data_IF_808065484785
#
_entry.id   IF_808065484785
#
_cell.length_a   1.000
_cell.length_b   1.000
_cell.length_c   1.000
_cell.angle_alpha   90.00
_cell.angle_beta   90.00
_cell.angle_gamma   90.00
#
_symmetry.space_group_name_H-M   'P 1'
#
loop_
_entity.id
_entity.type
_entity.pdbx_description
1 polymer ?
#
# COMPACT_ATOMS: atom_id res chain seq x y z
N UNK A 1 27.18 -0.32 6.40
CA UNK A 1 25.93 0.38 5.81
C UNK A 1 24.92 -0.29 5.31
N UNK A 2 23.59 0.14 6.59
CA UNK A 2 22.35 -0.44 5.64
C UNK A 2 21.70 0.47 4.62
N UNK A 3 20.34 0.24 4.33
CA UNK A 3 19.89 1.69 3.25
C UNK A 3 19.51 2.88 4.49
N UNK A 4 20.17 3.80 3.53
CA UNK A 4 19.51 5.08 4.45
C UNK A 4 19.02 6.48 2.95
N UNK A 5 17.56 6.44 4.15
CA UNK A 5 16.69 7.46 2.61
C UNK A 5 17.20 8.49 2.74
N UNK A 6 17.99 9.30 3.40
CA UNK A 6 18.95 10.27 3.10
C UNK A 6 19.41 10.58 2.09
N UNK A 7 20.25 9.56 1.75
CA UNK A 7 20.95 9.12 0.59
C UNK A 7 20.50 9.40 -0.75
N UNK A 8 19.92 8.37 -0.95
CA UNK A 8 18.82 8.26 -2.13
C UNK A 8 17.05 9.58 -2.34
N UNK A 9 17.43 10.38 -1.50
CA UNK A 9 16.11 11.42 -1.01
C UNK A 9 16.41 12.51 -2.40
N UNK A 10 17.78 12.65 -2.69
CA UNK A 10 17.87 13.93 -3.71
C UNK A 10 17.73 12.70 -4.67
N UNK A 11 18.23 12.03 -5.50
CA UNK A 11 17.89 11.03 -6.51
C UNK A 11 16.47 10.42 -6.82
N UNK A 12 15.64 10.24 -5.97
CA UNK A 12 14.16 10.05 -5.68
C UNK A 12 13.57 11.18 -6.19
N UNK A 13 14.01 12.61 -5.64
CA UNK A 13 13.07 13.68 -6.10
C UNK A 13 13.19 13.86 -7.32
N UNK A 14 14.48 13.83 -8.20
CA UNK A 14 14.77 14.39 -9.36
C UNK A 14 14.18 13.08 -10.45
N UNK A 15 13.88 12.00 -10.25
CA UNK A 15 12.87 10.56 -10.90
C UNK A 15 12.32 11.20 -10.32
N UNK A 16 10.92 11.21 -9.62
CA UNK A 16 9.70 11.50 -9.44
C UNK A 16 9.10 12.42 -9.99
N UNK A 17 10.56 13.77 -10.27
CA UNK A 17 10.21 15.24 -10.74
C UNK A 17 9.59 14.84 -12.16
N UNK A 18 10.90 13.98 -12.73
CA UNK A 18 11.06 13.90 -14.26
C UNK A 18 9.35 13.08 -14.77
N UNK A 19 8.70 12.12 -14.08
CA UNK A 19 7.56 11.17 -14.30
C UNK A 19 6.89 11.78 -13.79
N UNK A 20 6.71 12.57 -12.91
CA UNK A 20 4.99 12.81 -12.64
C UNK A 20 4.85 14.93 -12.98
N UNK A 21 5.50 15.25 -12.89
CA UNK A 21 5.46 16.91 -12.77
C UNK A 21 6.71 17.65 -14.32
N UNK A 22 6.93 16.74 -14.70
CA UNK A 22 7.47 17.58 -16.39
C UNK A 22 6.97 16.75 -17.06
N UNK A 23 6.96 17.53 -18.18
CA UNK A 23 6.74 17.01 -19.33
C UNK A 23 7.28 15.72 -20.40
N UNK A 24 8.00 14.72 -19.57
CA UNK A 24 8.91 13.75 -20.48
C UNK A 24 7.95 12.46 -21.01
N UNK A 25 8.70 11.99 -21.84
CA UNK A 25 7.89 10.94 -22.98
C UNK A 25 8.50 9.84 -22.36
N UNK A 26 6.85 9.07 -22.44
CA UNK A 26 6.61 7.66 -22.08
C UNK A 26 7.66 6.58 -21.67
N UNK A 27 9.28 6.94 -22.60
CA UNK A 27 9.96 6.40 -22.65
C UNK A 27 11.01 6.75 -21.62
N UNK A 28 11.10 7.47 -21.11
CA UNK A 28 12.33 8.18 -20.03
C UNK A 28 11.48 7.78 -19.26
N UNK A 29 10.25 8.03 -19.12
CA UNK A 29 9.45 7.65 -17.79
C UNK A 29 9.85 6.88 -17.25
N UNK A 30 9.51 5.51 -18.22
CA UNK A 30 9.62 4.28 -17.88
C UNK A 30 11.20 3.49 -17.59
N UNK A 31 12.35 4.41 -18.74
CA UNK A 31 13.36 4.13 -17.58
C UNK A 31 13.74 4.62 -16.34
N UNK A 32 13.25 6.04 -15.89
CA UNK A 32 13.10 6.41 -14.94
C UNK A 32 12.57 5.43 -13.40
N UNK A 33 11.54 4.97 -14.03
CA UNK A 33 10.60 3.86 -13.22
C UNK A 33 11.77 2.52 -12.84
N UNK A 34 12.41 2.71 -13.67
CA UNK A 34 13.88 1.51 -13.33
C UNK A 34 14.50 1.97 -12.46
N UNK A 35 15.46 3.17 -12.36
CA UNK A 35 15.78 3.47 -11.31
C UNK A 35 14.99 3.89 -10.14
N UNK A 36 13.69 4.30 -9.94
CA UNK A 36 13.24 3.87 -9.04
C UNK A 36 12.85 2.94 -8.02
N UNK A 37 12.66 1.63 -9.10
CA UNK A 37 12.58 0.41 -8.83
C UNK A 37 14.07 -0.41 -8.15
N UNK A 38 14.54 0.70 -8.80
CA UNK A 38 15.96 -0.62 -7.99
C UNK A 38 16.45 0.34 -6.49
N UNK A 39 15.66 1.41 -5.84
CA UNK A 39 16.09 1.95 -4.83
C UNK A 39 14.97 1.56 -4.00
N UNK A 40 13.66 1.20 -4.59
CA UNK A 40 12.42 0.33 -3.84
C UNK A 40 12.93 -1.09 -3.15
N UNK A 41 14.20 -1.51 -4.46
CA UNK A 41 14.44 -3.16 -4.10
C UNK A 41 15.24 -3.25 -2.72
N UNK A 42 15.90 -2.16 -3.20
CA UNK A 42 17.55 -1.82 -2.28
C UNK A 42 16.48 -1.28 -0.77
N UNK A 43 15.73 -0.69 -0.48
CA UNK A 43 15.06 -0.63 0.48
C UNK A 43 14.52 -1.64 1.21
N UNK A 44 13.65 -3.06 0.41
CA UNK A 44 13.16 -3.77 0.38
C UNK A 44 13.97 -4.74 1.12
N UNK A 45 15.08 -4.87 0.67
CA UNK A 45 16.29 -5.93 0.99
C UNK A 45 17.41 -5.27 2.05
N UNK A 46 17.34 -3.89 2.61
CA UNK A 46 18.13 -3.47 3.16
C UNK A 46 19.40 -3.62 2.45
N UNK A 47 19.53 -3.24 1.49
CA UNK A 47 20.31 -3.08 0.45
C UNK A 47 21.87 -1.60 0.62
N UNK A 48 23.40 -2.19 0.91
CA UNK A 48 23.95 -1.34 1.02
C UNK A 48 24.37 0.16 0.44
N UNK A 49 23.79 1.33 0.85
CA UNK A 49 24.19 1.87 -0.03
C UNK A 49 25.32 1.96 -1.23
N UNK A 50 26.83 1.81 -0.66
CA UNK A 50 28.21 1.99 -1.84
C UNK A 50 28.01 0.68 -2.13
N UNK A 51 27.34 0.09 -2.17
CA UNK A 51 27.15 -1.14 -3.19
C UNK A 51 26.69 -1.32 -4.37
N UNK A 52 27.56 -1.95 -5.61
CA UNK A 52 26.42 -2.00 -6.81
C UNK A 52 25.16 -3.16 -6.50
N UNK A 53 23.94 -2.63 -6.95
CA UNK A 53 23.20 -3.43 -7.01
C UNK A 53 22.22 -4.48 -8.62
N UNK A 54 22.04 -5.21 -8.69
CA UNK A 54 21.83 -5.90 -10.56
C UNK A 54 20.26 -6.33 -10.03
N UNK A 55 19.26 -5.67 -10.36
CA UNK A 55 17.74 -6.45 -10.08
C UNK A 55 17.91 -7.76 -11.55
N UNK A 56 17.48 -8.95 -10.58
CA UNK A 56 17.44 -10.42 -11.22
C UNK A 56 18.67 -10.72 -10.94
N UNK A 57 19.83 -10.35 -10.26
CA UNK A 57 20.90 -11.01 -9.69
C UNK A 57 20.35 -12.06 -8.67
N UNK A 58 21.61 -13.56 -8.72
CA UNK A 58 21.41 -14.38 -7.80
C UNK A 58 21.15 -13.63 -6.22
N UNK A 59 22.16 -12.68 -6.38
CA UNK A 59 22.56 -11.96 -5.13
C UNK A 59 21.14 -11.74 -4.78
N UNK A 60 20.44 -10.62 -5.40
CA UNK A 60 18.78 -9.86 -5.18
C UNK A 60 17.95 -11.23 -5.02
N UNK A 61 17.69 -12.03 -5.75
CA UNK A 61 16.71 -13.35 -5.85
C UNK A 61 17.52 -14.02 -3.80
N UNK A 62 18.30 -14.21 -3.59
CA UNK A 62 18.44 -14.85 -2.35
C UNK A 62 17.95 -14.01 -1.03
N UNK A 63 18.58 -12.89 -1.21
CA UNK A 63 18.12 -11.59 -0.37
C UNK A 63 16.47 -11.64 -0.43
N UNK A 64 15.74 -11.85 -1.22
CA UNK A 64 14.21 -12.02 -1.57
C UNK A 64 13.40 -12.73 -0.78
N UNK A 65 14.56 -14.32 -1.18
CA UNK A 65 14.17 -15.39 -0.94
C UNK A 65 14.36 -15.75 1.06
N UNK A 66 15.16 -15.15 1.54
CA UNK A 66 15.84 -14.86 3.10
C UNK A 66 14.56 -14.35 3.50
N UNK A 67 14.07 -12.80 2.94
CA UNK A 67 12.81 -12.18 3.59
C UNK A 67 11.51 -12.98 3.69
N UNK A 68 11.39 -13.97 2.55
CA UNK A 68 10.27 -14.75 2.27
C UNK A 68 9.97 -15.76 3.39
N UNK A 69 10.99 -16.34 3.87
CA UNK A 69 11.40 -17.12 4.86
C UNK A 69 11.22 -17.08 6.21
N UNK A 70 11.75 -15.21 6.26
CA UNK A 70 11.77 -14.93 7.40
C UNK A 70 9.96 -15.00 7.82
N UNK A 71 9.09 -14.17 6.65
CA UNK A 71 7.80 -14.21 6.80
C UNK A 71 6.76 -15.09 6.70
N UNK A 72 7.58 -16.75 6.33
CA UNK A 72 6.99 -17.84 6.30
C UNK A 72 5.99 -17.72 5.04
N UNK A 73 6.63 -17.49 3.52
CA UNK A 73 5.58 -16.87 2.23
C UNK A 73 7.05 -18.41 2.02
N UNK A 74 5.83 -18.95 1.14
CA UNK A 74 6.76 -20.49 0.14
C UNK A 74 6.49 -20.24 -1.05
N UNK A 75 5.95 -19.51 -1.45
CA UNK A 75 5.59 -19.31 -2.74
C UNK A 75 6.31 -18.18 -4.00
N UNK A 76 7.33 -17.82 -3.96
CA UNK A 76 7.93 -16.79 -4.41
C UNK A 76 7.84 -15.80 -4.90
N UNK A 77 6.65 -15.66 -4.40
CA UNK A 77 5.94 -14.19 -4.18
C UNK A 77 6.83 -12.85 -4.69
N UNK A 78 7.37 -12.50 -3.81
CA UNK A 78 8.33 -11.58 -3.80
C UNK A 78 9.31 -11.24 -5.05
N UNK A 79 10.03 -12.49 -5.10
CA UNK A 79 10.66 -12.62 -6.66
C UNK A 79 10.27 -12.79 -7.95
N UNK A 80 8.70 -13.22 -7.71
CA UNK A 80 8.03 -13.23 -9.32
C UNK A 80 7.42 -11.36 -9.54
N UNK A 81 7.08 -11.31 -8.24
CA UNK A 81 6.64 -9.88 -8.32
C UNK A 81 7.79 -9.44 -9.07
N UNK A 82 9.01 -8.63 -8.40
CA UNK A 82 10.16 -8.16 -8.93
C UNK A 82 10.83 -8.08 -9.96
N UNK A 83 11.01 -9.71 -10.61
CA UNK A 83 11.34 -9.59 -11.84
C UNK A 83 10.00 -9.59 -12.80
N UNK A 84 8.78 -9.67 -12.79
CA UNK A 84 7.78 -9.23 -13.46
C UNK A 84 8.10 -7.55 -13.77
N UNK A 85 7.64 -6.65 -12.76
CA UNK A 85 8.53 -5.29 -13.00
C UNK A 85 9.73 -5.43 -13.41
N UNK A 86 10.76 -5.88 -13.04
CA UNK A 86 12.10 -6.21 -13.93
C UNK A 86 12.14 -6.04 -15.19
N UNK A 87 11.76 -7.27 -15.96
CA UNK A 87 11.52 -7.95 -17.33
C UNK A 87 10.84 -6.16 -18.00
N UNK A 88 9.98 -6.18 -17.50
CA UNK A 88 9.06 -5.03 -18.44
C UNK A 88 9.60 -3.30 -18.66
N UNK A 89 9.76 -3.35 -16.91
CA UNK A 89 11.02 -1.79 -17.11
C UNK A 89 11.92 -1.90 -18.08
N UNK A 90 12.83 -2.88 -17.79
CA UNK A 90 13.92 -3.45 -18.88
C UNK A 90 13.72 -3.13 -20.18
N UNK A 91 12.91 -4.15 -20.69
CA UNK A 91 12.21 -4.17 -22.50
C UNK A 91 12.39 -2.74 -22.76
N UNK A 92 12.46 -1.46 -22.24
CA UNK A 92 11.91 -0.33 -23.08
C UNK A 92 13.41 0.67 -22.98
N UNK A 93 14.52 -0.15 -22.19
CA UNK A 93 15.74 0.43 -21.69
C UNK A 93 16.79 -0.40 -23.09
N UNK A 94 16.15 -1.34 -23.67
CA UNK A 94 17.20 -1.65 -24.65
C UNK A 94 16.82 -0.84 -26.09
N UNK A 95 17.95 -0.94 -27.02
CA UNK A 95 18.06 -0.03 -27.65
C UNK A 95 17.30 -0.87 -29.29
N UNK A 96 17.19 -2.24 -29.11
CA UNK A 96 17.11 -3.36 -29.40
C UNK A 96 15.12 -2.98 -29.54
N UNK A 97 14.82 -2.34 -28.77
CA UNK A 97 13.17 -2.13 -28.49
C UNK A 97 12.62 -0.89 -28.79
N UNK A 98 12.24 -1.19 -30.51
CA UNK A 98 11.82 -0.15 -31.63
C UNK A 98 10.39 0.72 -31.08
N UNK A 99 9.81 -0.37 -30.11
CA UNK A 99 8.28 -0.17 -30.13
C UNK A 99 7.74 1.04 -28.88
N UNK A 100 7.81 2.15 -29.93
CA UNK A 100 6.88 3.55 -28.63
C UNK A 100 6.52 3.07 -27.48
N UNK A 101 6.95 3.12 -26.39
CA UNK A 101 5.80 3.64 -25.42
C UNK A 101 5.20 4.30 -25.48
N UNK A 102 3.70 4.57 -24.73
CA UNK A 102 2.59 4.86 -24.98
C UNK A 102 1.75 4.63 -22.94
N UNK A 103 0.48 5.44 -22.54
CA UNK A 103 -0.02 5.89 -21.32
C UNK A 103 -0.30 4.36 -20.95
N UNK A 104 -0.72 3.34 -21.67
CA UNK A 104 -1.23 2.16 -21.17
C UNK A 104 -0.10 1.76 -20.99
N UNK A 105 1.16 1.50 -21.32
CA UNK A 105 2.13 0.69 -21.38
C UNK A 105 3.12 1.54 -19.70
N UNK A 106 3.38 2.84 -19.93
CA UNK A 106 3.37 3.18 -18.76
C UNK A 106 2.55 3.09 -17.57
N UNK A 107 1.30 3.16 -17.41
CA UNK A 107 0.66 2.52 -16.26
C UNK A 107 0.35 1.01 -15.98
N UNK A 108 0.92 0.08 -16.65
CA UNK A 108 1.51 -1.01 -16.53
C UNK A 108 2.73 -0.87 -15.63
N UNK A 109 3.69 -0.21 -16.34
CA UNK A 109 4.64 -0.64 -15.66
C UNK A 109 4.72 0.21 -14.26
N UNK A 110 3.82 1.30 -14.08
CA UNK A 110 3.64 1.94 -12.91
C UNK A 110 3.02 0.86 -11.43
N UNK A 111 1.79 0.17 -12.36
CA UNK A 111 0.98 -0.74 -11.42
C UNK A 111 2.00 -1.69 -10.95
N UNK A 112 3.02 -2.34 -11.68
CA UNK A 112 4.40 -3.35 -11.45
C UNK A 112 5.03 -2.69 -10.21
N UNK A 113 5.24 -1.80 -10.18
CA UNK A 113 6.40 -0.89 -9.39
C UNK A 113 5.52 -0.66 -8.04
N UNK A 114 4.19 -0.34 -8.39
CA UNK A 114 3.44 0.01 -6.82
C UNK A 114 2.88 -1.78 -6.12
N UNK A 115 3.37 -2.89 -7.09
CA UNK A 115 3.16 -4.41 -6.64
C UNK A 115 4.64 -4.44 -5.87
N UNK A 116 5.39 -3.71 -6.28
CA UNK A 116 6.79 -4.01 -5.49
C UNK A 116 7.01 -3.00 -4.02
N UNK A 117 6.59 -1.82 -4.16
CA UNK A 117 6.48 -0.81 -3.12
C UNK A 117 5.24 -1.81 -1.74
N UNK A 118 4.19 -2.12 -2.12
CA UNK A 118 3.66 -2.77 -1.59
C UNK A 118 3.80 -4.15 -0.79
N UNK A 119 5.39 -4.33 -1.02
CA UNK A 119 6.17 -5.39 -0.64
C UNK A 119 6.32 -5.02 0.71
N UNK A 120 7.11 -4.11 0.52
CA UNK A 120 7.85 -3.33 2.31
C UNK A 120 6.86 -3.64 2.95
N UNK A 121 5.36 -3.18 2.75
CA UNK A 121 4.48 -3.00 4.13
C UNK A 121 3.96 -4.06 4.22
N UNK A 122 4.00 -5.30 3.12
CA UNK A 122 3.60 -6.58 3.24
C UNK A 122 4.89 -7.49 4.48
N UNK A 123 5.44 -6.85 4.34
CA UNK A 123 7.10 -8.04 4.97
C UNK A 123 6.65 -6.50 6.30
N UNK A 124 6.61 -5.47 6.95
CA UNK A 124 6.15 -4.78 8.26
C UNK A 124 4.97 -5.93 8.36
N UNK A 125 3.64 -5.74 7.88
CA UNK A 125 2.69 -6.43 8.60
C UNK A 125 2.40 -7.84 8.80
N UNK A 126 3.52 -8.73 7.69
CA UNK A 126 3.70 -9.90 8.60
C UNK A 126 4.28 -10.44 9.69
N UNK A 127 5.58 -9.26 9.96
CA UNK A 127 6.42 -8.79 10.98
C UNK A 127 5.48 -8.65 12.41
N UNK A 128 4.61 -7.98 12.07
CA UNK A 128 3.81 -6.71 13.60
C UNK A 128 2.48 -7.64 13.40
N UNK A 129 2.30 -8.35 12.61
CA UNK A 129 0.78 -9.26 12.03
C UNK A 129 -0.22 -7.83 11.74
N UNK A 130 -0.58 -7.81 10.88
CA UNK A 130 -1.88 -6.70 10.48
C UNK A 130 -3.08 -6.87 11.47
N UNK A 131 -3.86 -6.09 11.75
CA UNK A 131 -4.35 -5.78 12.48
C UNK A 131 -4.75 -5.55 14.04
N UNK A 132 -3.40 -6.06 14.97
CA UNK A 132 -3.37 -6.27 16.55
C UNK A 132 -3.14 -4.26 16.72
N UNK A 133 -2.18 -3.69 16.40
CA UNK A 133 -2.20 -2.30 16.48
C UNK A 133 -3.08 -1.41 16.19
N UNK A 134 -3.22 -0.68 17.26
CA UNK A 134 -4.16 0.60 16.91
C UNK A 134 -3.58 1.48 15.85
N UNK A 135 -2.35 2.09 16.40
CA UNK A 135 -1.38 3.06 16.31
C UNK A 135 -1.31 2.95 14.98
N UNK A 136 -0.78 1.83 14.49
CA UNK A 136 -0.14 1.48 12.85
C UNK A 136 -1.48 0.96 12.25
N UNK A 137 -2.82 0.80 12.53
CA UNK A 137 -3.86 0.39 11.72
C UNK A 137 -4.03 2.03 10.90
N UNK A 138 -4.33 2.64 12.02
CA UNK A 138 -4.57 4.22 11.72
C UNK A 138 -3.51 4.73 11.15
N UNK A 139 -2.36 4.58 11.16
CA UNK A 139 -0.63 5.21 10.26
C UNK A 139 -1.29 4.82 8.91
N UNK A 140 -1.56 3.47 9.04
CA UNK A 140 -1.70 2.54 7.54
C UNK A 140 -2.88 3.20 6.24
N UNK A 141 -4.03 4.01 7.29
CA UNK A 141 -4.94 4.90 6.56
C UNK A 141 -4.53 6.01 6.21
N UNK A 142 -3.17 6.00 6.35
CA UNK A 142 -2.53 7.54 5.24
C UNK A 142 -1.98 6.63 4.33
N UNK A 143 -1.77 5.84 3.87
CA UNK A 143 -0.84 5.37 2.76
C UNK A 143 -1.85 5.54 1.33
N UNK A 144 -1.17 5.81 -0.01
CA UNK A 144 -1.89 5.87 -0.85
C UNK A 144 -3.22 4.57 -1.05
N UNK A 145 -3.79 5.13 -1.53
CA UNK A 145 -5.15 3.93 -1.48
C UNK A 145 -4.88 2.53 -2.49
N UNK A 146 -4.42 2.98 -3.70
CA UNK A 146 -3.61 1.95 -4.47
C UNK A 146 -2.68 0.84 -3.51
N UNK A 147 -2.18 1.64 -2.98
CA UNK A 147 -0.98 0.81 -2.19
C UNK A 147 -1.10 -0.03 -1.20
N UNK A 148 -2.58 0.36 -0.28
CA UNK A 148 -3.09 -0.46 0.74
C UNK A 148 -3.73 -1.39 0.17
N UNK A 149 -4.56 -0.71 -1.17
CA UNK A 149 -5.31 -2.22 -1.76
C UNK A 149 -4.96 -3.37 -2.17
N UNK A 150 -3.88 -3.42 -2.74
CA UNK A 150 -2.32 -4.37 -2.34
C UNK A 150 -2.05 -4.85 -1.79
N UNK A 151 -1.42 -4.11 -0.82
CA UNK A 151 -1.36 -4.82 0.48
C UNK A 151 -2.54 -5.78 1.31
N UNK A 152 -3.83 -5.08 1.10
CA UNK A 152 -4.89 -5.68 1.82
C UNK A 152 -5.21 -6.94 1.04
N UNK A 153 -5.52 -6.89 -0.29
CA UNK A 153 -5.64 -7.79 -0.92
C UNK A 153 -4.41 -9.14 -1.27
N UNK A 154 -3.39 -8.73 -0.67
CA UNK A 154 -2.06 -10.30 -0.36
C UNK A 154 -2.72 -10.80 0.61
N UNK A 155 -2.93 -10.36 2.55
CA UNK A 155 -3.38 -10.85 3.05
C UNK A 155 -4.68 -11.18 2.94
N UNK A 156 -5.44 -10.79 2.68
CA UNK A 156 -6.68 -11.24 2.20
C UNK A 156 -6.63 -13.03 1.55
N UNK A 157 -6.03 -12.71 0.31
CA UNK A 157 -5.86 -13.78 -0.67
C UNK A 157 -5.02 -15.35 0.22
N UNK A 158 -4.51 -15.00 1.64
CA UNK A 158 -3.24 -15.87 2.27
C UNK A 158 -4.65 -16.64 3.57
N UNK A 159 -6.09 -16.07 2.71
CA UNK A 159 -6.67 -17.08 3.71
C UNK A 159 -7.20 -16.55 5.25
N UNK A 160 -6.89 -15.40 5.53
CA UNK A 160 -6.59 -14.97 6.95
C UNK A 160 -8.30 -14.40 7.34
N UNK A 161 -8.81 -15.17 8.56
CA UNK A 161 -10.07 -14.52 9.02
C UNK A 161 -9.95 -13.36 10.07
N UNK A 162 -9.13 -12.21 9.15
CA UNK A 162 -8.95 -11.13 10.34
C UNK A 162 -9.81 -10.00 9.94
N UNK A 163 -10.41 -9.72 11.32
CA UNK A 163 -11.57 -8.86 11.25
C UNK A 163 -11.36 -7.30 10.80
N UNK A 164 -10.14 -6.84 11.47
CA UNK A 164 -9.84 -5.79 10.74
C UNK A 164 -9.21 -5.86 9.10
N UNK A 165 -8.63 -6.75 8.47
CA UNK A 165 -8.52 -6.68 7.51
C UNK A 165 -9.28 -6.73 6.39
N UNK A 166 -10.40 -7.52 6.43
CA UNK A 166 -12.19 -6.97 5.77
C UNK A 166 -12.75 -5.92 6.27
N UNK A 167 -12.27 -5.04 7.09
CA UNK A 167 -12.92 -3.86 7.55
C UNK A 167 -12.22 -2.86 6.69
N UNK A 168 -11.03 -2.84 6.60
CA UNK A 168 -10.39 -2.22 6.27
C UNK A 168 -10.30 -2.20 4.51
N UNK A 169 -10.15 -3.30 3.94
CA UNK A 169 -10.47 -3.71 2.50
C UNK A 169 -11.67 -2.90 2.14
N UNK A 170 -12.84 -3.46 2.46
CA UNK A 170 -13.85 -2.74 2.11
C UNK A 170 -14.11 -1.55 1.93
N UNK A 171 -13.35 -0.64 3.25
CA UNK A 171 -13.35 1.02 2.91
C UNK A 171 -12.56 1.01 1.46
N UNK A 172 -11.19 0.52 1.94
CA UNK A 172 -10.49 0.64 0.58
C UNK A 172 -10.77 0.92 -0.79
N UNK A 173 -11.23 -0.52 -0.84
CA UNK A 173 -12.32 -0.48 -2.18
C UNK A 173 -13.36 0.86 -1.85
N UNK A 174 -14.02 1.01 -1.22
CA UNK A 174 -15.17 1.92 -1.17
C UNK A 174 -14.25 3.72 -1.73
N UNK A 175 -13.17 3.73 -0.63
CA UNK A 175 -12.33 4.83 -0.92
C UNK A 175 -11.79 5.18 -2.46
N UNK A 176 -11.65 4.18 -2.98
CA UNK A 176 -10.33 4.14 -4.31
C UNK A 176 -11.18 4.15 -5.27
N UNK A 177 -12.60 3.00 -5.52
CA UNK A 177 -13.66 3.01 -6.25
C UNK A 177 -14.83 3.90 -6.40
N UNK A 178 -15.97 2.74 -5.72
CA UNK A 178 -17.33 3.47 -5.06
C UNK A 178 -17.81 2.44 -4.37
N UNK A 179 -19.04 2.58 -4.07
CA UNK A 179 -20.05 1.94 -3.27
C UNK A 179 -20.20 0.86 -4.31
N UNK A 180 -20.57 0.81 -5.25
CA UNK A 180 -21.02 -0.51 -6.02
C UNK A 180 -20.04 -1.56 -6.04
N UNK A 181 -18.59 -1.32 -6.30
CA UNK A 181 -17.22 -1.97 -5.97
C UNK A 181 -17.54 -2.89 -4.51
N UNK A 182 -17.86 -1.98 -3.71
CA UNK A 182 -17.79 -2.06 -2.60
C UNK A 182 -18.90 -3.21 -2.07
N UNK A 183 -19.94 -3.74 -2.18
CA UNK A 183 -21.36 -4.34 -2.06
C UNK A 183 -20.88 -5.45 -3.29
N UNK A 184 -20.68 -5.01 -4.36
CA UNK A 184 -20.45 -6.71 -5.30
C UNK A 184 -19.09 -7.25 -4.64
N UNK A 185 -17.58 -7.21 -4.23
CA UNK A 185 -16.98 -7.58 -3.24
C UNK A 185 -17.67 -8.31 -2.04
N UNK A 186 -18.56 -7.46 -1.37
CA UNK A 186 -19.28 -7.87 -0.01
C UNK A 186 -20.25 -9.25 -0.81
N UNK A 187 -21.03 -9.00 -1.67
CA UNK A 187 -22.03 -10.06 -2.28
C UNK A 187 -21.43 -10.93 -2.68
N UNK A 188 -20.52 -11.39 -3.24
CA UNK A 188 -19.82 -12.18 -4.11
C UNK A 188 -19.16 -13.21 -2.92
N UNK A 189 -18.73 -12.55 -1.33
CA UNK A 189 -18.36 -13.50 -0.53
C UNK A 189 -19.37 -13.71 0.50
N UNK A 190 -20.78 -13.03 0.31
CA UNK A 190 -21.46 -13.25 1.33
C UNK A 190 -21.98 -14.43 2.29
N UNK A 191 -21.85 -15.88 1.87
CA UNK A 191 -21.87 -17.19 2.62
C UNK A 191 -20.80 -16.93 3.88
N UNK A 192 -19.25 -16.80 3.20
CA UNK A 192 -18.13 -16.90 3.66
C UNK A 192 -18.46 -15.75 5.36
N UNK A 193 -18.74 -14.50 4.78
CA UNK A 193 -18.67 -13.54 5.59
C UNK A 193 -20.09 -13.36 6.53
N UNK A 194 -20.75 -14.25 6.17
CA UNK A 194 -21.93 -14.37 7.65
C UNK A 194 -21.28 -15.54 8.38
N UNK A 195 -20.58 -16.37 8.17
CA UNK A 195 -19.83 -17.37 9.20
C UNK A 195 -18.58 -16.88 9.97
N UNK A 196 -18.09 -15.55 10.07
CA UNK A 196 -17.29 -15.42 10.41
C UNK A 196 -18.06 -13.85 11.55
N UNK A 197 -17.83 -14.12 12.56
CA UNK A 197 -18.33 -13.39 13.95
C UNK A 197 -17.56 -11.79 14.06
N UNK A 198 -18.30 -10.90 14.17
CA UNK A 198 -17.45 -9.91 14.72
C UNK A 198 -17.00 -9.57 15.80
N UNK A 199 -17.24 -10.74 16.98
CA UNK A 199 -16.30 -10.94 18.16
C UNK A 199 -15.45 -11.47 18.14
N UNK A 200 -13.87 -10.66 18.37
CA UNK A 200 -12.97 -11.71 18.54
C UNK A 200 -11.88 -11.14 19.70
N UNK A 201 -11.49 -12.60 20.31
CA UNK A 201 -10.47 -12.47 21.41
C UNK A 201 -9.10 -11.50 21.15
N UNK A 202 -8.95 -11.62 19.87
CA UNK A 202 -7.56 -11.55 18.83
C UNK A 202 -7.69 -10.07 18.80
N UNK A 203 -9.06 -9.23 17.63
CA UNK A 203 -9.34 -8.32 16.77
C UNK A 203 -10.05 -7.19 17.17
N UNK A 204 -9.76 -6.58 17.95
CA UNK A 204 -10.85 -5.81 18.34
C UNK A 204 -11.21 -4.66 17.36
N UNK A 205 -12.77 -4.78 16.95
CA UNK A 205 -12.75 -4.24 15.79
C UNK A 205 -13.82 -2.94 16.72
N UNK A 206 -13.83 -3.13 17.71
CA UNK A 206 -14.83 -1.77 18.38
C UNK A 206 -13.90 -0.27 18.37
N UNK A 207 -12.52 -0.45 18.18
CA UNK A 207 -11.95 0.45 18.21
C UNK A 207 -12.54 1.33 16.73
N UNK A 208 -12.80 0.53 15.80
CA UNK A 208 -12.77 1.18 14.28
C UNK A 208 -14.18 1.33 14.02
N UNK A 209 -15.08 0.95 15.20
CA UNK A 209 -16.91 1.20 14.82
C UNK A 209 -17.25 2.78 13.93
N UNK A 210 -17.74 2.67 13.03
CA UNK A 210 -18.31 3.96 12.62
C UNK A 210 -19.11 4.70 13.20
N UNK A 211 -19.21 6.05 13.07
CA UNK A 211 -19.91 6.77 13.98
C UNK A 211 -21.40 6.48 14.46
N UNK A 212 -21.98 5.64 13.29
CA UNK A 212 -23.23 5.29 13.19
C UNK A 212 -23.24 4.22 14.34
N UNK A 213 -21.98 3.09 13.97
CA UNK A 213 -22.58 1.79 14.84
C UNK A 213 -22.21 1.99 16.03
N UNK A 214 -21.22 3.05 16.96
CA UNK A 214 -21.34 3.48 17.98
C UNK A 214 -22.82 3.77 18.65
N UNK A 215 -23.48 4.98 17.76
CA UNK A 215 -24.69 5.51 18.35
C UNK A 215 -25.61 4.43 18.23
N UNK A 216 -25.58 3.38 17.29
CA UNK A 216 -26.77 2.38 17.82
C UNK A 216 -26.66 1.47 18.61
N UNK A 217 -25.66 1.12 19.62
CA UNK A 217 -25.30 0.66 20.77
C UNK A 217 -25.53 -0.69 20.64
N UNK A 218 -25.60 -1.44 19.18
CA UNK A 218 -25.70 -2.53 18.96
C UNK A 218 -24.84 -3.09 17.96
N UNK A 219 -23.94 -4.40 18.17
CA UNK A 219 -23.16 -4.75 17.28
C UNK A 219 -23.59 -5.66 16.07
N UNK A 220 -23.17 -5.77 14.56
CA UNK A 220 -23.43 -6.70 13.92
C UNK A 220 -23.10 -8.26 14.11
N UNK A 221 -23.75 -9.78 14.06
CA UNK A 221 -23.34 -10.19 14.37
C UNK A 221 -21.89 -10.94 14.09
N UNK A 222 -22.39 -10.86 12.45
CA UNK A 222 -21.45 -11.42 11.77
C UNK A 222 -20.78 -10.44 10.33
N UNK A 223 -20.04 -10.68 9.92
CA UNK A 223 -18.92 -9.92 8.94
C UNK A 223 -19.71 -8.94 8.30
N UNK A 224 -20.82 -10.17 7.49
CA UNK A 224 -21.42 -9.53 6.24
C UNK A 224 -22.42 -8.40 6.59
N UNK A 225 -23.52 -8.50 7.61
CA UNK A 225 -23.98 -7.58 7.89
C UNK A 225 -22.56 -5.94 8.65
N UNK A 226 -22.05 -6.17 9.26
CA UNK A 226 -21.32 -5.11 9.39
C UNK A 226 -20.37 -4.58 8.65
N UNK A 227 -19.96 -5.07 7.23
CA UNK A 227 -19.41 -4.56 6.30
C UNK A 227 -20.61 -3.78 5.35
N UNK A 228 -21.79 -4.21 5.08
CA UNK A 228 -23.03 -3.40 4.43
C UNK A 228 -23.43 -2.03 4.96
N UNK A 229 -23.03 -2.44 6.90
CA UNK A 229 -23.74 -1.13 7.40
C UNK A 229 -22.32 0.05 7.16
N UNK A 230 -21.27 -0.86 7.19
CA UNK A 230 -20.00 0.42 7.12
C UNK A 230 -20.21 1.08 5.68
N UNK A 231 -20.18 -0.48 4.40
CA UNK A 231 -20.44 0.74 3.07
C UNK A 231 -21.41 1.76 2.86
N UNK A 232 -22.45 1.42 3.47
CA UNK A 232 -23.37 1.81 3.45
C UNK A 232 -23.44 3.98 4.18
N UNK A 233 -23.35 3.52 5.36
CA UNK A 233 -22.44 4.61 6.65
C UNK A 233 -22.03 5.40 5.61
N UNK A 234 -20.21 4.71 5.17
CA UNK A 234 -19.00 5.56 5.08
C UNK A 234 -19.84 6.53 3.17
N UNK A 235 -20.23 5.74 2.82
CA UNK A 235 -21.04 6.58 1.61
C UNK A 235 -21.68 7.66 1.68
N UNK A 236 -22.64 7.53 2.52
CA UNK A 236 -23.60 8.70 2.68
C UNK A 236 -23.11 10.19 3.53
N UNK A 237 -21.53 9.88 4.16
CA UNK A 237 -20.61 10.47 5.03
C UNK A 237 -19.68 11.11 4.04
N UNK A 238 -19.44 10.50 3.12
CA UNK A 238 -18.41 10.48 1.51
C UNK A 238 -18.54 12.06 1.87
N UNK A 239 -19.07 13.06 1.53
CA UNK A 239 -18.97 14.46 1.30
C UNK A 239 -18.71 15.23 2.34
N UNK A 240 -18.87 14.73 3.66
CA UNK A 240 -18.68 15.43 4.92
C UNK A 240 -17.23 15.63 5.31
N UNK A 241 -16.79 16.09 6.46
CA UNK A 241 -15.51 16.34 7.41
C UNK A 241 -15.58 15.12 7.74
N UNK A 242 -16.19 14.12 8.06
CA UNK A 242 -16.14 13.01 8.84
C UNK A 242 -15.40 12.35 7.89
N UNK A 243 -15.33 11.69 6.54
CA UNK A 243 -14.51 10.60 6.43
C UNK A 243 -13.37 11.23 5.24
N UNK A 244 -12.07 10.58 5.51
CA UNK A 244 -11.20 11.07 4.72
C UNK A 244 -11.33 10.20 3.16
N UNK A 245 -11.49 10.87 2.18
CA UNK A 245 -11.65 10.71 0.58
C UNK A 245 -10.28 11.15 0.24
N UNK A 246 -9.54 10.10 -0.35
CA UNK A 246 -8.59 10.50 -1.43
C UNK A 246 -8.17 9.35 -2.28
N UNK A 247 -7.86 9.35 -3.31
CA UNK A 247 -7.39 8.92 -4.79
C UNK A 247 -6.38 8.48 -5.05
N UNK A 248 -5.39 9.47 -5.04
CA UNK A 248 -4.13 8.99 -5.52
C UNK A 248 -2.64 9.44 -4.40
N UNK A 249 -1.67 9.68 -4.74
CA UNK A 249 -0.51 9.52 -3.92
C UNK A 249 -0.48 11.10 -3.67
N UNK A 250 -0.58 11.77 -4.30
CA UNK A 250 -0.70 12.96 -4.07
C UNK A 250 -1.64 13.50 -3.11
N UNK A 251 -2.50 13.18 -2.80
CA UNK A 251 -3.86 13.55 -1.71
C UNK A 251 -3.43 12.67 -0.64
N UNK A 252 -3.01 11.59 -0.92
CA UNK A 252 -2.45 10.64 0.69
C UNK A 252 -1.32 11.31 0.86
N UNK A 253 -0.34 12.13 0.66
CA UNK A 253 0.98 13.01 1.02
C UNK A 253 0.37 14.06 1.38
N UNK A 254 -0.88 14.93 0.87
CA UNK A 254 -1.18 16.11 1.60
C UNK A 254 -1.89 15.33 3.58
N UNK A 255 -2.86 14.27 2.85
CA UNK A 255 -3.47 13.96 4.04
C UNK A 255 -2.05 13.80 5.40
N UNK A 256 -1.61 12.96 4.71
CA UNK A 256 -0.06 12.78 5.72
C UNK A 256 0.78 14.51 6.27
N UNK A 257 0.86 15.31 5.52
CA UNK A 257 0.99 16.81 6.08
C UNK A 257 -0.04 17.25 7.51
N UNK A 258 -1.45 17.01 6.94
CA UNK A 258 -1.76 17.22 7.40
C UNK A 258 -2.23 16.47 9.44
N UNK A 259 -2.05 14.72 8.99
CA UNK A 259 -1.62 14.43 10.11
C UNK A 259 -0.60 14.76 11.03
N UNK A 260 1.11 15.48 10.53
CA UNK A 260 1.65 15.92 11.03
C UNK A 260 1.79 17.18 11.69
N UNK A 261 0.37 17.71 10.99
CA UNK A 261 0.19 18.92 11.48
C UNK A 261 -0.98 19.16 13.18
N UNK A 262 -1.38 17.85 13.08
CA UNK A 262 -2.43 17.92 13.98
C UNK A 262 -1.84 17.06 15.37
N UNK A 263 -2.09 17.31 16.59
CA UNK A 263 -1.11 17.05 17.67
C UNK A 263 -1.77 15.23 18.22
N UNK A 264 -2.97 15.06 18.24
CA UNK A 264 -3.60 14.27 18.73
C UNK A 264 -3.48 12.69 17.53
N UNK A 265 -3.02 13.15 16.26
CA UNK A 265 -2.62 11.83 15.25
C UNK A 265 -1.44 11.93 15.42
N UNK A 266 -0.87 12.83 15.57
CA UNK A 266 1.07 12.91 15.36
C UNK A 266 1.61 11.99 16.48
N UNK A 267 1.02 12.00 17.65
CA UNK A 267 1.37 10.89 18.76
C UNK A 267 0.74 9.49 18.22
N UNK A 268 -0.10 8.92 17.78
CA UNK A 268 -0.30 7.72 17.52
C UNK A 268 0.27 7.76 16.16
N UNK A 269 0.73 8.45 15.37
CA UNK A 269 1.90 8.46 13.96
C UNK A 269 2.96 8.52 15.10
N UNK A 270 3.80 8.59 15.80
CA UNK A 270 5.13 8.30 16.67
C UNK A 270 5.46 7.10 17.72
N UNK A 271 3.74 6.88 17.77
CA UNK A 271 4.29 5.31 18.25
C UNK A 271 4.14 4.62 17.14
N UNK A 272 3.03 4.48 16.03
CA UNK A 272 3.86 3.44 15.01
C UNK A 272 5.16 3.84 14.16
N UNK A 273 6.45 3.96 15.22
CA UNK A 273 7.41 4.36 14.60
C UNK A 273 7.97 3.84 13.01
N UNK A 274 8.26 2.25 13.33
CA UNK A 274 8.74 1.84 12.12
C UNK A 274 7.89 1.89 10.27
N UNK A 275 6.18 1.94 11.10
CA UNK A 275 5.41 2.11 10.13
C UNK A 275 5.98 3.52 9.03
N UNK A 276 5.83 4.68 10.79
CA UNK A 276 6.28 5.88 9.78
C UNK A 276 7.59 6.14 9.25
N UNK A 277 8.34 5.81 9.43
CA UNK A 277 9.65 5.61 8.40
C UNK A 277 9.42 4.88 6.93
N UNK A 278 8.79 3.87 6.98
CA UNK A 278 8.54 3.53 5.76
C UNK A 278 7.04 4.42 4.87
N UNK A 279 6.39 5.15 5.74
CA UNK A 279 5.35 5.99 4.99
C UNK A 279 5.93 7.46 4.67
N UNK A 280 7.47 8.06 5.57
CA UNK A 280 7.65 8.92 5.06
C UNK A 280 8.78 8.16 3.73
N UNK A 281 9.48 7.49 3.48
CA UNK A 281 10.00 6.94 2.52
C UNK A 281 9.61 6.90 1.42
N UNK A 282 7.94 6.66 1.57
CA UNK A 282 6.80 6.95 0.14
C UNK A 282 6.44 7.95 -0.38
N UNK A 283 6.79 9.03 0.66
CA UNK A 283 6.25 10.06 0.73
C UNK A 283 7.04 11.21 -0.15
N UNK A 284 8.54 10.97 0.14
CA UNK A 284 9.91 10.99 -0.79
C UNK A 284 9.83 11.63 -2.17
N UNK A 285 9.75 13.16 -2.91
CA UNK A 285 9.74 13.76 -3.99
C UNK A 285 8.51 13.33 -4.51
N UNK A 286 7.06 13.40 -3.79
CA UNK A 286 5.95 13.34 -4.33
C UNK A 286 5.45 15.27 -3.84
N UNK A 287 5.21 15.72 -4.83
CA UNK A 287 5.05 17.33 -4.48
C UNK A 287 3.13 17.13 -4.34
N UNK A 288 3.19 17.94 -3.48
CA UNK A 288 1.69 18.78 -2.94
C UNK A 288 0.67 19.43 -4.06
N UNK A 289 -0.23 18.91 -4.80
CA UNK A 289 -0.79 20.20 -5.60
C UNK A 289 -1.17 21.44 -5.03
N UNK A 290 -0.86 22.73 -4.43
CA UNK A 290 -1.03 23.14 -3.75
C UNK A 290 -2.72 23.82 -4.68
#
# INVERSE_FOLDING_TARGET
MSFEDSVYKPLINEILDDIYYKNTNFRTKIALLRHYLEIIVRKLVNYPVNQKMTLGSDKIKNLLSEIEKDICITDKHFHKTVEKAGRLLNKYNHTQYLVSANQEVFDKAEDLVFNVISLIFIVHFSKNEFGLNFDEMESFSILPPIIRLKVLEYFYSEGTKNLLLMHKYVLTILKSKNKEAAIQWIEVRKKQLQEVSTISDKYNLDKYLVAGERKLGKRHTNMYEHLIFVAGYVNEKRDSKEVLVYSSFEQAAKTYIKVCNNKDHLESFNRAKQLKELIEFLFIGRKYLQ
#
